data_IF_870657078515
#
_entry.id   IF_870657078515
#
_cell.length_a   1.000
_cell.length_b   1.000
_cell.length_c   1.000
_cell.angle_alpha   90.00
_cell.angle_beta   90.00
_cell.angle_gamma   90.00
#
_symmetry.space_group_name_H-M   'P 1'
#
loop_
_entity.id
_entity.type
_entity.pdbx_description
1 polymer ?
#
# COMPACT_ATOMS: atom_id res chain seq x y z
N UNK A 1 15.34 -0.65 -0.18
CA UNK A 1 15.95 -1.71 -0.03
C UNK A 1 16.56 -1.38 1.14
N UNK A 2 16.65 -2.44 2.42
CA UNK A 2 16.83 -2.44 3.46
C UNK A 2 18.14 -3.14 3.86
N UNK A 3 19.04 -2.15 3.91
CA UNK A 3 20.92 -2.94 4.35
C UNK A 3 21.17 -2.85 6.17
N UNK A 4 21.47 -3.94 5.92
CA UNK A 4 22.42 -3.80 7.43
C UNK A 4 23.58 -3.94 7.75
N UNK A 5 24.42 -3.26 8.28
CA UNK A 5 25.92 -3.09 8.48
C UNK A 5 26.00 -3.89 9.71
N UNK A 6 25.40 -5.21 9.90
CA UNK A 6 25.77 -6.29 11.00
C UNK A 6 26.27 -7.33 10.12
N UNK A 7 25.91 -7.32 8.40
CA UNK A 7 25.97 -8.68 8.04
C UNK A 7 26.31 -8.37 6.88
N UNK A 8 27.40 -7.52 6.15
CA UNK A 8 27.47 -7.01 4.85
C UNK A 8 27.74 -7.60 3.65
N UNK A 9 27.72 -8.67 3.74
CA UNK A 9 27.69 -9.64 2.47
C UNK A 9 26.50 -10.31 2.16
N UNK A 10 25.37 -9.88 3.56
CA UNK A 10 24.16 -10.08 2.61
C UNK A 10 23.42 -9.61 1.85
N UNK A 11 22.72 -10.63 1.14
CA UNK A 11 22.02 -9.62 -0.13
C UNK A 11 21.02 -8.57 0.58
N UNK A 12 20.38 -7.68 0.47
CA UNK A 12 19.48 -6.46 0.36
C UNK A 12 17.96 -7.05 1.08
N UNK A 13 17.21 -6.64 1.75
CA UNK A 13 15.91 -7.07 2.16
C UNK A 13 15.11 -6.02 1.64
N UNK A 14 14.38 -6.53 0.79
CA UNK A 14 13.27 -5.22 -0.27
C UNK A 14 12.05 -5.80 0.67
N UNK A 15 11.75 -5.02 1.04
CA UNK A 15 10.06 -4.78 1.93
C UNK A 15 9.01 -4.22 0.83
N UNK A 16 8.09 -5.44 0.64
CA UNK A 16 7.14 -5.37 -0.65
C UNK A 16 5.65 -5.31 -0.05
N UNK A 17 4.43 -4.46 -0.33
CA UNK A 17 3.29 -4.41 -0.04
C UNK A 17 2.86 -4.86 -1.25
N UNK A 18 1.88 -5.48 -1.04
CA UNK A 18 0.86 -5.53 -2.43
C UNK A 18 0.55 -4.52 -3.51
N UNK A 19 0.23 -4.71 -3.94
CA UNK A 19 0.24 -3.54 -5.58
C UNK A 19 -1.47 -3.44 -5.10
N UNK A 20 -2.46 -4.23 -4.87
CA UNK A 20 -3.49 -3.68 -4.45
C UNK A 20 -3.85 -3.40 -2.83
N UNK A 21 -2.93 -3.12 -2.37
CA UNK A 21 -2.85 -2.42 -0.79
C UNK A 21 -2.38 -1.03 -1.17
N UNK A 22 -1.41 -0.95 -1.84
CA UNK A 22 -1.55 0.49 -2.36
C UNK A 22 -2.49 1.02 -3.00
N UNK A 23 -3.14 0.76 -3.66
CA UNK A 23 -4.19 1.15 -4.25
C UNK A 23 -5.28 1.55 -3.81
N UNK A 24 -5.75 0.41 -2.66
CA UNK A 24 -6.73 0.59 -2.28
C UNK A 24 -6.68 1.79 -1.30
N UNK A 25 -5.15 2.11 -0.32
CA UNK A 25 -5.39 3.15 0.26
C UNK A 25 -5.62 4.47 0.22
N UNK A 26 -4.84 4.06 -1.42
CA UNK A 26 -4.94 5.25 -2.34
C UNK A 26 -6.18 5.76 -2.63
N UNK A 27 -7.29 4.55 -3.31
CA UNK A 27 -8.57 4.95 -4.17
C UNK A 27 -9.90 5.26 -2.84
N UNK A 28 -9.33 4.83 -1.27
CA UNK A 28 -9.71 4.75 -0.07
C UNK A 28 -11.36 3.45 -0.51
N UNK A 29 -10.67 2.25 -1.26
CA UNK A 29 -11.67 1.32 -1.32
C UNK A 29 -11.00 0.11 -0.86
N UNK A 30 -12.19 -1.02 -0.78
CA UNK A 30 -11.45 -2.02 -0.66
C UNK A 30 -10.63 -2.76 -1.77
N UNK A 31 -9.47 -3.62 -1.51
CA UNK A 31 -8.68 -4.29 -2.70
C UNK A 31 -9.49 -5.15 -3.28
N UNK A 32 -10.73 -5.70 -3.34
CA UNK A 32 -11.48 -6.85 -4.10
C UNK A 32 -12.38 -5.67 -4.80
N UNK A 33 -12.33 -4.54 -4.35
CA UNK A 33 -13.45 -3.65 -5.37
C UNK A 33 -13.09 -3.13 -6.61
N UNK A 34 -14.52 -3.68 -7.35
CA UNK A 34 -13.47 -3.71 -9.00
C UNK A 34 -13.04 -2.31 -9.30
N UNK A 35 -12.99 -0.99 -8.92
CA UNK A 35 -12.64 -0.04 -9.09
C UNK A 35 -10.72 -0.17 -8.92
N UNK A 36 -10.43 -0.96 -7.59
CA UNK A 36 -9.20 -1.30 -7.61
C UNK A 36 -8.60 -2.18 -8.48
N UNK A 37 -9.68 -3.26 -8.56
CA UNK A 37 -9.07 -4.04 -9.56
C UNK A 37 -9.02 -3.50 -10.71
N UNK A 38 -9.57 -2.68 -11.60
CA UNK A 38 -9.01 -2.42 -12.67
C UNK A 38 -8.03 -1.20 -12.38
N UNK A 39 -7.49 -0.48 -11.55
CA UNK A 39 -6.71 0.11 -11.39
C UNK A 39 -5.20 -0.72 -11.34
N UNK A 40 -5.29 -2.02 -10.92
CA UNK A 40 -4.14 -3.06 -10.81
C UNK A 40 -4.26 -3.60 -11.93
N UNK A 41 -5.26 -3.96 -12.12
CA UNK A 41 -5.41 -4.79 -14.05
C UNK A 41 -4.23 -3.70 -14.85
N UNK A 42 -5.03 -2.75 -15.08
CA UNK A 42 -3.99 -1.33 -15.96
C UNK A 42 -2.75 -1.42 -15.98
N UNK A 43 -2.14 -1.36 -14.71
CA UNK A 43 -0.73 -1.23 -14.40
C UNK A 43 -0.11 -2.46 -14.65
N UNK A 44 -0.42 -3.53 -14.01
CA UNK A 44 0.12 -5.05 -14.72
C UNK A 44 0.14 -5.05 -16.00
N UNK A 45 -0.74 -4.78 -17.08
CA UNK A 45 -1.39 -4.81 -18.29
C UNK A 45 -0.44 -4.22 -19.07
N UNK A 46 0.26 -2.61 -18.26
CA UNK A 46 0.96 -1.65 -18.76
C UNK A 46 2.85 -1.93 -18.77
N UNK A 47 3.10 -2.72 -17.37
CA UNK A 47 4.01 -2.57 -17.04
C UNK A 47 4.74 -3.91 -17.28
N UNK A 48 3.61 -5.01 -17.52
CA UNK A 48 4.31 -6.57 -17.27
C UNK A 48 3.85 -7.49 -15.93
N UNK A 49 3.70 -6.67 -15.25
CA UNK A 49 3.31 -6.90 -13.76
C UNK A 49 3.46 -6.37 -12.73
N UNK A 50 3.19 -6.91 -11.16
CA UNK A 50 3.22 -6.33 -10.02
C UNK A 50 5.02 -6.16 -9.86
N UNK A 51 5.75 -7.09 -9.84
CA UNK A 51 6.95 -7.11 -9.22
C UNK A 51 7.87 -5.84 -10.25
N UNK A 52 7.51 -5.69 -11.56
CA UNK A 52 8.20 -4.86 -11.98
C UNK A 52 7.76 -3.44 -11.65
N UNK A 53 6.40 -3.17 -11.79
CA UNK A 53 5.41 -1.72 -11.28
C UNK A 53 5.75 -1.47 -9.83
N UNK A 54 6.26 -2.10 -8.55
CA UNK A 54 6.97 -2.22 -7.65
C UNK A 54 8.53 -2.24 -7.62
N UNK A 55 9.20 -2.32 -7.88
CA UNK A 55 10.46 -2.12 -8.05
C UNK A 55 11.48 -1.69 -9.03
N UNK A 56 11.36 -1.61 -10.44
CA UNK A 56 12.04 -1.61 -11.55
C UNK A 56 11.12 -0.32 -12.43
N UNK A 57 10.11 -0.01 -12.70
CA UNK A 57 9.53 0.84 -13.28
C UNK A 57 9.65 2.23 -12.71
N UNK A 58 10.03 3.30 -13.45
CA UNK A 58 9.99 5.11 -12.94
C UNK A 58 8.74 5.28 -12.60
N UNK A 59 8.68 6.10 -11.30
CA UNK A 59 7.51 6.81 -10.65
C UNK A 59 6.80 7.40 -11.92
N UNK A 60 7.49 8.38 -12.57
CA UNK A 60 7.28 8.86 -14.07
C UNK A 60 6.69 8.39 -14.78
N UNK A 61 6.51 7.02 -14.67
CA UNK A 61 5.55 6.36 -15.77
C UNK A 61 4.30 5.75 -15.42
N UNK A 62 4.85 5.67 -13.94
CA UNK A 62 3.28 4.85 -12.76
C UNK A 62 2.30 6.61 -12.98
N UNK A 63 3.17 7.32 -12.81
CA UNK A 63 2.57 8.93 -12.78
C UNK A 63 2.05 9.22 -13.88
N UNK A 64 2.24 8.79 -15.00
CA UNK A 64 1.63 9.03 -16.40
C UNK A 64 0.23 7.93 -16.49
N UNK A 65 0.43 6.67 -16.08
CA UNK A 65 -0.49 5.68 -16.00
C UNK A 65 -1.69 6.08 -15.15
N UNK A 66 -1.27 6.01 -14.11
CA UNK A 66 -2.23 6.17 -12.77
C UNK A 66 -2.35 7.02 -11.71
N UNK A 67 -1.73 7.98 -12.41
CA UNK A 67 -1.76 9.52 -11.43
C UNK A 67 -0.90 9.59 -10.25
N UNK A 68 -0.26 10.90 -9.35
CA UNK A 68 0.43 11.14 -8.87
C UNK A 68 0.74 10.57 -7.60
N UNK A 69 -0.56 10.17 -6.80
CA UNK A 69 -0.72 9.43 -5.57
C UNK A 69 0.16 7.95 -5.71
N UNK A 70 -1.03 7.67 -6.78
CA UNK A 70 -0.48 5.89 -6.80
C UNK A 70 1.15 5.84 -7.11
N UNK A 71 1.62 6.86 -7.94
CA UNK A 71 3.55 6.84 -7.98
C UNK A 71 4.05 7.08 -7.00
N UNK A 72 3.31 8.13 -5.80
CA UNK A 72 3.74 8.43 -4.35
C UNK A 72 3.28 7.29 -3.69
N UNK A 73 2.49 6.73 -3.80
CA UNK A 73 2.40 5.42 -2.76
C UNK A 73 3.53 4.40 -3.08
N UNK A 74 3.74 3.90 -4.15
CA UNK A 74 4.69 2.94 -4.28
C UNK A 74 5.98 3.46 -4.17
N UNK A 75 6.53 4.71 -4.51
CA UNK A 75 7.84 5.45 -4.19
C UNK A 75 8.06 5.13 -2.61
N UNK A 76 6.54 5.85 -1.76
CA UNK A 76 7.22 5.31 -0.39
C UNK A 76 7.42 4.19 0.03
N UNK A 77 6.79 3.25 -0.75
CA UNK A 77 6.64 1.55 -0.56
C UNK A 77 8.35 1.07 -0.32
N UNK A 78 8.90 1.67 -1.49
CA UNK A 78 10.15 1.25 -2.12
C UNK A 78 11.45 1.80 -1.06
N UNK A 79 10.79 3.18 -0.36
CA UNK A 79 11.69 3.59 0.25
C UNK A 79 11.49 3.17 1.78
N UNK A 80 10.92 2.38 2.19
CA UNK A 80 10.50 1.82 3.49
C UNK A 80 9.96 2.86 4.42
N UNK A 81 9.14 4.03 4.06
CA UNK A 81 8.17 5.07 4.34
C UNK A 81 7.28 4.82 4.67
N UNK A 82 6.89 3.66 5.31
CA UNK A 82 5.57 3.28 5.37
C UNK A 82 5.03 2.74 7.45
N UNK A 83 4.33 2.77 7.69
CA UNK A 83 3.94 2.13 8.72
C UNK A 83 3.02 1.14 9.32
N UNK A 84 3.86 0.53 9.77
CA UNK A 84 2.47 -1.20 9.68
C UNK A 84 1.98 -1.28 10.89
N UNK A 85 1.34 -1.68 11.54
CA UNK A 85 0.40 -2.06 12.50
C UNK A 85 0.76 -3.88 12.56
N UNK A 86 1.43 -4.48 13.26
CA UNK A 86 2.00 -5.94 13.04
C UNK A 86 0.72 -6.67 13.58
N UNK A 87 0.87 -7.68 12.29
CA UNK A 87 -0.74 -8.77 13.03
C UNK A 87 -0.51 -9.61 13.98
N UNK A 88 -1.35 -10.76 14.48
CA UNK A 88 -1.18 -11.25 15.48
C UNK A 88 -2.27 -11.90 15.46
N UNK A 89 -1.54 -13.33 15.94
CA UNK A 89 -2.85 -14.72 16.20
C UNK A 89 -3.87 -14.93 15.32
N UNK A 90 -3.36 -14.95 13.80
CA UNK A 90 -3.93 -15.29 12.74
C UNK A 90 -4.76 -14.15 12.19
N UNK A 91 -4.98 -12.51 12.84
CA UNK A 91 -4.61 -11.20 11.93
C UNK A 91 -3.86 -11.05 11.57
N UNK A 92 -3.96 -10.59 10.11
CA UNK A 92 -2.98 -9.51 9.57
C UNK A 92 -3.01 -8.37 9.78
N UNK A 93 -1.41 -8.09 9.78
CA UNK A 93 -1.26 -6.23 9.86
C UNK A 93 -1.90 -5.22 8.82
N UNK A 94 -1.69 -4.37 9.19
CA UNK A 94 -2.27 -3.14 8.83
C UNK A 94 -1.24 -2.28 7.90
N UNK A 95 -0.69 -2.37 6.61
CA UNK A 95 0.44 -0.74 6.23
C UNK A 95 -0.69 0.19 6.25
N UNK A 96 -0.04 0.95 6.79
CA UNK A 96 -0.38 2.80 6.27
C UNK A 96 0.89 3.83 5.71
N UNK A 97 0.66 3.87 4.50
CA UNK A 97 1.38 4.50 3.83
C UNK A 97 1.41 6.12 4.47
N UNK A 98 0.14 6.95 4.16
CA UNK A 98 0.04 8.06 4.71
C UNK A 98 -0.51 7.53 5.91
N UNK A 99 0.10 8.05 7.48
CA UNK A 99 -0.13 7.56 8.61
C UNK A 99 -1.56 8.47 8.91
N UNK A 100 -2.19 7.52 10.06
CA UNK A 100 -3.37 8.06 10.16
C UNK A 100 -3.70 9.76 10.41
N UNK A 101 -4.60 10.09 9.56
CA UNK A 101 -5.06 11.39 9.95
C UNK A 101 -6.19 11.01 11.58
N UNK A 102 -5.78 11.41 12.64
CA UNK A 102 -6.18 11.42 14.13
C UNK A 102 -8.17 11.74 13.77
N UNK A 103 -8.47 10.43 13.36
CA UNK A 103 -10.00 10.32 13.05
C UNK A 103 -10.63 10.59 14.79
N UNK A 104 -10.77 12.07 14.76
CA UNK A 104 -11.50 12.52 16.69
C UNK A 104 -12.86 11.33 16.71
N UNK A 105 -12.40 10.58 17.92
CA UNK A 105 -13.94 9.58 18.28
C UNK A 105 -14.63 10.05 18.26
N UNK A 106 -15.57 9.83 17.01
CA UNK A 106 -17.19 10.00 16.62
C UNK A 106 -17.64 8.95 17.99
N UNK A 107 -18.00 9.67 18.98
CA UNK A 107 -18.69 9.29 19.49
C UNK A 107 -20.12 8.15 19.61
N UNK A 108 -19.34 6.96 19.67
CA UNK A 108 -20.60 5.67 19.23
C UNK A 108 -21.81 7.05 19.81
N UNK A 109 -22.81 6.82 19.07
CA UNK A 109 -24.41 7.01 18.84
C UNK A 109 -24.99 5.73 19.64
N UNK A 110 -25.03 5.84 20.82
CA UNK A 110 -25.99 5.02 21.17
C UNK A 110 -27.06 4.08 20.82
N UNK A 111 -27.13 3.28 20.10
CA UNK A 111 -28.11 2.44 19.60
C UNK A 111 -29.43 2.20 20.35
N UNK A 112 -30.52 3.23 19.75
CA UNK A 112 -31.52 2.51 20.57
C UNK A 112 -32.43 1.96 20.00
N UNK A 113 -32.30 0.54 21.45
CA UNK A 113 -33.13 -0.80 21.56
C UNK A 113 -34.43 -0.48 20.81
N UNK A 114 -35.14 -0.86 19.20
CA UNK A 114 -36.13 -0.63 19.16
C UNK A 114 -36.49 -2.10 19.41
N UNK A 115 -37.37 -2.09 20.41
CA UNK A 115 -38.69 -2.99 20.80
C UNK A 115 -39.64 -2.80 20.33
#
# INVERSE_FOLDING_TARGET
>A
MIKTNIFPDRPAYIMMVPLQEILSEVLKSSTHSQTVQNEYKKLIDNFGGEFETLQSIPLEDITRISGPMVADGVGKVRNGEITIDPGYDGVFGVVKIWGEEKKEEEKKKEQLSLF
#
